data_IF_633311816018
#
_entry.id   IF_633311816018
#
_cell.length_a   1.000
_cell.length_b   1.000
_cell.length_c   1.000
_cell.angle_alpha   90.00
_cell.angle_beta   90.00
_cell.angle_gamma   90.00
#
_symmetry.space_group_name_H-M   'P 1'
#
loop_
_entity.id
_entity.type
_entity.pdbx_description
1 polymer ?
#
# COMPACT_ATOMS: atom_id res chain seq x y z
N UNK A 1 11.37 -62.90 -21.37
CA UNK A 1 11.56 -61.99 -21.62
C UNK A 1 11.29 -60.67 -21.77
N UNK A 2 9.51 -60.87 -21.37
CA UNK A 2 8.57 -59.62 -21.19
C UNK A 2 9.00 -58.71 -19.82
N UNK A 3 9.16 -59.32 -19.29
CA UNK A 3 8.62 -58.96 -17.04
C UNK A 3 9.09 -57.34 -17.12
N UNK A 4 10.69 -57.14 -17.93
CA UNK A 4 11.76 -55.98 -17.78
C UNK A 4 11.40 -54.79 -18.24
N UNK A 5 10.16 -55.02 -19.14
CA UNK A 5 10.10 -53.49 -19.96
C UNK A 5 8.74 -52.86 -18.76
N UNK A 6 7.79 -53.50 -18.22
CA UNK A 6 6.58 -52.71 -17.76
C UNK A 6 7.21 -52.34 -16.52
N UNK A 7 7.96 -52.60 -15.76
CA UNK A 7 8.81 -51.88 -14.34
C UNK A 7 9.33 -50.36 -14.93
N UNK A 8 10.51 -50.69 -15.70
CA UNK A 8 11.18 -49.30 -16.61
C UNK A 8 10.71 -48.28 -16.71
N UNK A 9 9.12 -48.33 -17.79
CA UNK A 9 7.97 -47.47 -18.01
C UNK A 9 7.26 -46.94 -16.94
N UNK A 10 6.87 -47.24 -15.89
CA UNK A 10 6.52 -47.01 -14.29
C UNK A 10 7.10 -45.85 -13.94
N UNK A 11 8.65 -46.45 -13.46
CA UNK A 11 9.54 -45.62 -12.92
C UNK A 11 9.76 -44.38 -13.50
N UNK A 12 9.90 -44.59 -15.28
CA UNK A 12 10.10 -43.11 -16.05
C UNK A 12 9.18 -42.49 -15.91
N UNK A 13 7.39 -42.78 -15.85
CA UNK A 13 6.20 -41.75 -15.62
C UNK A 13 6.37 -41.10 -14.52
N UNK A 14 6.70 -41.73 -13.34
CA UNK A 14 6.96 -41.42 -11.72
C UNK A 14 7.82 -40.01 -11.77
N UNK A 15 9.21 -40.67 -12.22
CA UNK A 15 10.23 -39.70 -12.47
C UNK A 15 9.73 -38.39 -13.04
N UNK A 16 9.57 -38.51 -14.04
CA UNK A 16 8.89 -37.22 -15.26
C UNK A 16 7.41 -36.69 -14.23
N UNK A 17 6.30 -37.04 -13.72
CA UNK A 17 5.58 -36.77 -12.48
C UNK A 17 6.60 -35.83 -11.35
N UNK A 18 7.00 -36.78 -10.97
CA UNK A 18 7.80 -35.89 -9.55
C UNK A 18 8.67 -34.33 -10.44
N UNK A 19 9.44 -34.53 -11.67
CA UNK A 19 10.30 -33.58 -11.66
C UNK A 19 9.16 -32.39 -12.43
N UNK A 20 7.93 -32.82 -13.33
CA UNK A 20 7.10 -31.81 -13.60
C UNK A 20 5.98 -31.34 -11.96
N UNK A 21 6.22 -32.13 -11.25
CA UNK A 21 5.69 -31.24 -9.76
C UNK A 21 6.55 -30.27 -9.30
N UNK A 22 8.04 -30.59 -9.72
CA UNK A 22 9.20 -29.90 -9.13
C UNK A 22 9.01 -28.51 -9.35
N UNK A 23 8.79 -28.78 -10.93
CA UNK A 23 8.98 -27.28 -12.00
C UNK A 23 7.49 -26.62 -11.39
N UNK A 24 6.79 -27.07 -11.48
CA UNK A 24 5.52 -26.24 -11.11
C UNK A 24 5.65 -25.44 -9.46
N UNK A 25 5.70 -26.21 -8.88
CA UNK A 25 6.71 -26.24 -7.45
C UNK A 25 7.78 -25.07 -7.61
N UNK A 26 8.45 -24.90 -8.24
CA UNK A 26 9.50 -23.79 -8.26
C UNK A 26 8.92 -22.37 -8.99
N UNK A 27 8.23 -22.31 -10.42
CA UNK A 27 7.16 -21.51 -10.64
C UNK A 27 6.43 -20.70 -9.98
N UNK A 28 5.61 -21.58 -9.06
CA UNK A 28 4.83 -20.80 -7.58
C UNK A 28 5.95 -20.33 -6.79
N UNK A 29 6.76 -20.60 -5.96
CA UNK A 29 7.49 -20.17 -5.45
C UNK A 29 8.53 -19.34 -5.76
N UNK A 30 8.94 -19.02 -7.08
CA UNK A 30 9.65 -17.81 -7.79
C UNK A 30 8.62 -16.81 -7.87
N UNK A 31 7.47 -16.91 -7.91
CA UNK A 31 6.69 -16.09 -7.80
C UNK A 31 6.09 -15.37 -6.54
N UNK A 32 5.95 -15.63 -5.30
CA UNK A 32 6.15 -15.69 -4.35
C UNK A 32 7.42 -15.06 -3.72
N UNK A 33 8.34 -14.83 -4.11
CA UNK A 33 9.60 -14.61 -3.84
C UNK A 33 9.86 -13.19 -4.36
N UNK A 34 8.85 -12.25 -5.29
CA UNK A 34 9.31 -10.96 -5.83
C UNK A 34 7.88 -9.68 -5.32
N UNK A 35 8.32 -9.04 -4.56
CA UNK A 35 7.50 -7.53 -4.14
C UNK A 35 7.21 -6.59 -5.89
N UNK A 36 6.43 -6.18 -5.75
CA UNK A 36 6.46 -5.68 -7.03
C UNK A 36 5.82 -4.25 -6.03
N UNK A 37 5.73 -3.09 -7.20
CA UNK A 37 5.55 -1.85 -6.83
C UNK A 37 5.59 -0.97 -8.32
N UNK A 38 3.90 -0.10 -8.15
CA UNK A 38 4.29 0.76 -9.56
C UNK A 38 4.42 2.23 -8.86
N UNK A 39 6.05 2.04 -9.49
CA UNK A 39 6.01 4.34 -9.06
C UNK A 39 5.86 4.76 -10.16
N UNK A 40 5.54 5.98 -10.08
CA UNK A 40 5.12 7.07 -10.70
C UNK A 40 6.32 7.68 -10.96
N UNK A 41 6.61 8.58 -12.04
CA UNK A 41 7.60 9.06 -11.95
C UNK A 41 7.81 10.55 -11.01
N UNK A 42 7.65 10.87 -9.89
CA UNK A 42 7.38 12.09 -9.08
C UNK A 42 8.93 12.58 -8.68
N UNK A 43 8.52 13.51 -9.14
CA UNK A 43 9.81 14.74 -9.09
C UNK A 43 9.18 15.85 -8.39
N UNK A 44 8.12 16.40 -8.17
CA UNK A 44 7.54 17.30 -7.83
C UNK A 44 6.05 17.30 -7.09
N UNK A 45 5.55 17.74 -6.04
CA UNK A 45 4.22 17.70 -5.89
C UNK A 45 4.12 19.21 -5.32
N UNK A 46 2.71 19.11 -5.57
CA UNK A 46 2.08 20.33 -4.74
C UNK A 46 0.97 20.39 -3.54
N UNK A 47 1.85 20.98 -2.37
CA UNK A 47 0.68 20.64 -1.62
C UNK A 47 -0.31 21.33 -1.42
N UNK A 48 -1.55 21.22 -1.20
CA UNK A 48 -2.59 22.02 -1.23
C UNK A 48 -2.88 22.60 0.22
N UNK A 49 -3.02 24.11 -0.12
CA UNK A 49 -2.95 24.74 1.49
C UNK A 49 -4.38 25.71 1.69
N UNK A 50 -5.78 25.18 0.40
CA UNK A 50 -6.69 25.56 1.04
C UNK A 50 -7.84 24.40 1.07
N UNK A 51 -9.00 24.67 1.44
CA UNK A 51 -9.93 24.31 1.09
C UNK A 51 -11.00 24.31 -0.35
N UNK A 52 -11.62 24.12 -0.25
CA UNK A 52 -12.56 24.25 -1.61
C UNK A 52 -11.80 24.56 -3.24
N UNK A 53 -10.63 24.02 -3.42
CA UNK A 53 -9.60 24.65 -4.65
C UNK A 53 -10.82 23.58 -5.82
N UNK A 54 -10.16 24.57 -6.78
CA UNK A 54 -11.12 24.63 -8.26
C UNK A 54 -9.88 23.72 -9.05
N UNK A 55 -9.77 22.67 -9.69
CA UNK A 55 -9.10 22.21 -10.59
C UNK A 55 -9.92 22.04 -11.87
N UNK A 56 -8.60 22.64 -12.85
CA UNK A 56 -9.34 23.29 -14.64
C UNK A 56 -9.27 21.98 -15.50
N UNK A 57 -9.49 22.05 -16.27
CA UNK A 57 -9.00 21.15 -17.85
C UNK A 57 -7.94 21.87 -18.33
N UNK A 58 -7.74 23.31 -18.23
CA UNK A 58 -6.63 24.46 -18.36
C UNK A 58 -5.99 25.17 -17.33
N UNK A 59 -5.08 26.09 -17.77
CA UNK A 59 -4.41 26.57 -16.64
C UNK A 59 -5.01 28.18 -17.17
N UNK A 60 -6.12 28.35 -16.70
CA UNK A 60 -7.25 29.27 -17.15
C UNK A 60 -8.27 29.09 -15.81
N UNK A 61 -8.53 30.42 -15.41
CA UNK A 61 -9.65 30.41 -14.25
C UNK A 61 -11.43 29.96 -15.61
N UNK A 62 -11.03 30.27 -16.69
CA UNK A 62 -12.28 29.70 -17.69
C UNK A 62 -12.07 28.34 -18.52
N UNK A 63 -11.07 27.71 -17.84
CA UNK A 63 -11.21 25.91 -18.24
C UNK A 63 -12.06 25.15 -17.37
N UNK A 64 -12.98 24.34 -18.12
CA UNK A 64 -13.85 23.64 -17.70
C UNK A 64 -13.31 23.54 -15.66
N UNK A 65 -14.55 23.48 -15.15
CA UNK A 65 -13.94 22.69 -13.93
C UNK A 65 -13.58 21.05 -14.13
N UNK A 66 -13.17 20.55 -13.21
CA UNK A 66 -13.18 18.90 -12.74
C UNK A 66 -13.84 18.98 -11.71
N UNK A 67 -15.00 17.95 -11.87
CA UNK A 67 -15.93 17.51 -11.37
C UNK A 67 -16.37 16.21 -10.88
N UNK A 68 -16.92 15.70 -9.93
CA UNK A 68 -17.15 14.78 -9.35
C UNK A 68 -18.45 13.78 -9.93
N UNK A 69 -19.30 12.81 -10.98
CA UNK A 69 -20.27 12.54 -10.76
C UNK A 69 -19.86 11.24 -9.86
N UNK A 70 -21.28 10.75 -8.75
CA UNK A 70 -21.30 9.88 -8.01
C UNK A 70 -22.69 8.75 -8.45
N UNK A 71 -22.28 7.57 -8.34
CA UNK A 71 -23.36 6.79 -8.80
C UNK A 71 -24.90 7.25 -7.95
N UNK A 72 -25.11 7.22 -6.70
CA UNK A 72 -26.19 7.11 -5.91
C UNK A 72 -25.67 8.27 -4.33
N UNK A 73 -26.49 8.20 -3.55
CA UNK A 73 -26.29 9.05 -2.44
C UNK A 73 -24.93 8.82 -1.74
N UNK A 74 -24.10 8.10 -1.87
CA UNK A 74 -23.29 8.51 -0.79
C UNK A 74 -23.07 7.09 0.40
N UNK A 75 -23.24 5.82 -0.50
CA UNK A 75 -23.39 4.21 0.01
C UNK A 75 -21.80 4.50 -0.20
N UNK A 76 -21.39 2.99 0.55
CA UNK A 76 -20.10 2.72 0.67
C UNK A 76 -19.95 2.31 -1.10
N UNK A 77 -21.11 1.32 -1.64
CA UNK A 77 -21.07 0.88 -2.68
C UNK A 77 -21.04 1.91 -3.87
N UNK A 78 -21.06 3.43 -3.86
CA UNK A 78 -20.61 4.91 -4.77
C UNK A 78 -20.05 5.02 -5.44
N UNK A 79 -20.38 4.93 -6.69
CA UNK A 79 -18.79 5.05 -7.68
C UNK A 79 -19.09 6.08 -7.96
N UNK A 80 -17.78 6.90 -8.06
CA UNK A 80 -17.11 8.43 -8.11
C UNK A 80 -16.50 8.13 -9.72
N UNK A 81 -16.94 9.09 -10.46
CA UNK A 81 -15.96 9.36 -12.05
C UNK A 81 -15.87 10.76 -11.68
N UNK A 82 -14.49 10.84 -11.91
CA UNK A 82 -13.88 12.39 -12.28
C UNK A 82 -13.97 12.62 -14.12
N UNK A 83 -14.48 13.97 -14.35
CA UNK A 83 -14.80 14.58 -15.30
C UNK A 83 -14.95 16.27 -15.70
N UNK A 84 -14.39 16.63 -16.80
CA UNK A 84 -14.45 18.18 -16.90
C UNK A 84 -15.77 18.84 -17.35
N UNK A 85 -15.92 19.21 -16.49
CA UNK A 85 -17.45 20.52 -16.66
C UNK A 85 -17.89 20.81 -18.57
N UNK A 86 -16.62 21.06 -19.08
CA UNK A 86 -16.98 21.99 -20.39
C UNK A 86 -16.85 20.60 -21.62
N UNK A 87 -16.51 19.74 -21.38
CA UNK A 87 -16.10 18.51 -22.40
C UNK A 87 -17.28 17.32 -22.35
N UNK A 88 -17.38 16.95 -20.89
CA UNK A 88 -17.67 15.73 -20.62
C UNK A 88 -19.13 15.96 -19.87
N UNK A 89 -19.62 16.72 -19.13
CA UNK A 89 -21.03 16.92 -18.39
C UNK A 89 -21.92 16.18 -19.54
N UNK A 90 -22.05 16.24 -20.63
CA UNK A 90 -23.30 15.62 -21.12
C UNK A 90 -23.68 14.43 -20.83
N UNK A 91 -22.66 13.51 -20.73
CA UNK A 91 -21.98 11.87 -20.31
C UNK A 91 -22.33 11.75 -18.87
N UNK A 92 -22.16 12.85 -17.66
CA UNK A 92 -22.18 12.57 -16.51
C UNK A 92 -23.17 13.35 -16.16
N UNK A 93 -24.42 12.80 -15.73
CA UNK A 93 -26.18 13.92 -15.20
C UNK A 93 -26.02 12.97 -14.46
N UNK A 94 -26.97 14.09 -13.39
CA UNK A 94 -27.78 13.47 -11.83
C UNK A 94 -28.98 12.56 -12.47
N UNK A 95 -29.37 11.93 -12.05
CA UNK A 95 -30.68 11.39 -11.79
C UNK A 95 -31.50 10.83 -10.69
N UNK A 96 -32.38 11.59 -10.21
CA UNK A 96 -33.30 11.65 -9.26
C UNK A 96 -33.95 10.37 -8.59
N UNK A 97 -33.59 9.35 -9.81
CA UNK A 97 -34.48 7.72 -9.77
C UNK A 97 -33.22 6.94 -9.02
N UNK A 98 -31.73 6.65 -9.43
CA UNK A 98 -30.48 6.28 -8.65
C UNK A 98 -30.40 6.97 -7.89
N UNK A 99 -30.51 8.16 -7.54
CA UNK A 99 -29.34 9.25 -6.39
C UNK A 99 -28.24 9.80 -6.77
N UNK A 100 -28.14 9.46 -8.41
CA UNK A 100 -27.01 10.00 -8.92
C UNK A 100 -27.39 11.60 -8.41
N UNK A 101 -25.87 12.29 -8.30
CA UNK A 101 -25.39 13.70 -8.50
C UNK A 101 -23.91 13.81 -8.62
N UNK A 102 -23.72 15.34 -8.83
CA UNK A 102 -22.66 15.82 -9.20
C UNK A 102 -22.55 16.97 -8.31
N UNK A 103 -20.75 16.87 -7.95
CA UNK A 103 -20.47 17.90 -7.33
C UNK A 103 -18.75 18.24 -8.01
N UNK A 104 -18.75 19.96 -7.70
CA UNK A 104 -17.34 20.28 -8.12
C UNK A 104 -16.10 18.61 -6.88
N UNK A 105 -14.94 18.44 -8.09
CA UNK A 105 -13.95 17.91 -7.48
C UNK A 105 -13.38 18.67 -6.44
N UNK A 106 -12.73 18.52 -5.30
CA UNK A 106 -12.11 19.23 -4.28
C UNK A 106 -10.77 18.57 -3.55
N UNK A 107 -9.64 18.75 -3.30
CA UNK A 107 -9.00 17.94 -2.65
C UNK A 107 -9.02 18.82 -1.41
N UNK A 108 -8.52 18.22 -0.27
CA UNK A 108 -8.42 18.38 0.87
C UNK A 108 -7.21 19.54 1.28
N UNK A 109 -7.56 20.55 2.01
CA UNK A 109 -5.79 21.06 2.44
C UNK A 109 -4.97 19.92 3.50
N UNK A 110 -3.89 20.04 2.94
CA UNK A 110 -2.69 18.71 2.67
C UNK A 110 -2.34 17.92 2.13
N UNK A 111 -3.64 17.63 1.32
CA UNK A 111 -3.20 16.74 0.31
C UNK A 111 -2.04 17.02 -0.82
N UNK A 112 -1.23 16.01 -1.08
CA UNK A 112 0.28 15.83 -1.70
C UNK A 112 -0.43 15.54 -3.60
N UNK A 113 -0.36 16.60 -4.63
CA UNK A 113 -1.03 16.59 -5.88
C UNK A 113 0.52 16.01 -6.48
N UNK A 114 0.53 14.92 -6.88
CA UNK A 114 1.65 14.61 -8.07
C UNK A 114 1.77 15.49 -9.24
N UNK A 115 3.03 16.49 -9.47
CA UNK A 115 2.99 17.57 -10.70
C UNK A 115 3.37 16.77 -11.81
N UNK A 116 2.56 16.74 -12.91
CA UNK A 116 2.86 15.87 -14.41
C UNK A 116 4.56 16.27 -14.70
N UNK A 117 5.36 14.75 -14.40
CA UNK A 117 6.75 15.18 -15.10
C UNK A 117 6.85 15.67 -16.37
N UNK A 118 6.09 15.53 -17.15
CA UNK A 118 6.50 16.05 -18.67
C UNK A 118 6.01 17.89 -18.56
N UNK A 119 5.67 18.38 -17.81
CA UNK A 119 4.54 19.75 -17.64
C UNK A 119 5.14 19.63 -16.20
N UNK A 120 6.55 20.03 -15.37
CA UNK A 120 6.99 19.74 -14.11
C UNK A 120 7.08 21.48 -13.81
N UNK A 121 7.36 22.78 -15.16
CA UNK A 121 6.90 24.10 -14.43
C UNK A 121 6.15 24.58 -14.77
N UNK A 122 5.66 26.06 -13.59
CA UNK A 122 4.46 26.63 -13.92
C UNK A 122 3.92 26.90 -15.45
N UNK A 123 2.52 26.71 -16.02
CA UNK A 123 2.23 27.46 -16.86
C UNK A 123 1.58 28.84 -16.61
N UNK A 124 1.58 30.26 -16.49
CA UNK A 124 1.05 30.87 -16.59
C UNK A 124 0.66 31.46 -14.48
N UNK A 125 1.64 30.52 -13.51
CA UNK A 125 1.42 30.06 -12.13
C UNK A 125 0.56 29.52 -11.95
N UNK A 126 0.13 28.25 -12.73
CA UNK A 126 -0.78 26.60 -12.59
C UNK A 126 0.33 25.90 -12.95
N UNK A 127 -0.28 24.56 -11.76
CA UNK A 127 0.27 23.51 -12.22
C UNK A 127 -0.23 22.20 -12.62
N UNK A 128 0.02 21.41 -14.01
CA UNK A 128 -0.29 20.34 -14.04
C UNK A 128 0.11 19.43 -13.01
N UNK A 129 -1.44 18.77 -12.27
CA UNK A 129 -1.06 17.46 -11.14
C UNK A 129 -2.47 16.04 -12.11
N UNK A 130 -1.73 15.31 -11.38
CA UNK A 130 -2.49 13.59 -11.70
C UNK A 130 -3.03 13.93 -10.40
N UNK A 131 -4.68 13.65 -10.74
CA UNK A 131 -5.43 13.25 -9.51
C UNK A 131 -6.46 11.78 -9.70
N UNK A 132 -6.59 11.63 -8.70
CA UNK A 132 -7.67 10.03 -8.65
C UNK A 132 -9.00 10.44 -7.90
N UNK A 133 -9.91 9.84 -8.69
CA UNK A 133 -11.25 9.86 -7.29
C UNK A 133 -11.37 8.24 -7.12
N UNK A 134 -11.80 8.26 -5.67
CA UNK A 134 -11.99 6.99 -5.10
C UNK A 134 -12.49 5.68 -6.06
N UNK A 135 -12.39 4.77 -6.46
CA UNK A 135 -12.56 3.90 -7.19
C UNK A 135 -13.22 3.19 -6.54
N UNK A 136 -14.70 2.72 -7.14
CA UNK A 136 -15.65 1.54 -6.74
C UNK A 136 -15.02 0.30 -7.49
N UNK A 137 -15.05 -0.51 -6.30
CA UNK A 137 -14.76 -1.75 -6.52
C UNK A 137 -15.28 -3.05 -7.49
N UNK A 138 -16.71 -2.29 -7.91
CA UNK A 138 -16.98 -2.97 -8.96
C UNK A 138 -16.84 -2.69 -10.64
N UNK A 139 -15.92 -1.87 -10.68
CA UNK A 139 -15.54 -1.24 -11.83
C UNK A 139 -13.31 -1.36 -11.66
N UNK A 140 -13.09 -2.60 -11.44
CA UNK A 140 -11.63 -2.60 -11.44
C UNK A 140 -10.87 -2.34 -12.75
N UNK A 141 -9.62 -1.35 -12.60
CA UNK A 141 -9.28 -1.59 -13.57
C UNK A 141 -9.87 -0.48 -14.70
N UNK A 142 -10.73 0.19 -14.85
CA UNK A 142 -10.77 1.66 -15.36
C UNK A 142 -10.46 2.86 -15.18
N UNK A 143 -9.17 3.23 -15.25
CA UNK A 143 -8.53 4.68 -14.88
C UNK A 143 -9.68 5.41 -14.43
N UNK A 144 -9.75 5.95 -13.03
CA UNK A 144 -10.44 7.16 -12.30
C UNK A 144 -9.54 8.40 -12.10
N UNK A 145 -8.29 8.62 -13.55
CA UNK A 145 -7.60 9.24 -13.26
C UNK A 145 -7.61 10.54 -14.24
N UNK A 146 -7.23 11.68 -14.11
CA UNK A 146 -7.14 12.66 -14.74
C UNK A 146 -5.84 13.33 -14.96
N UNK A 147 -4.87 14.25 -15.72
CA UNK A 147 -4.85 15.64 -15.66
C UNK A 147 -5.14 16.76 -15.68
N UNK A 148 -5.40 17.87 -14.38
CA UNK A 148 -6.07 19.02 -13.91
C UNK A 148 -5.17 20.06 -13.77
N UNK A 149 -5.59 20.72 -13.85
CA UNK A 149 -4.61 22.35 -13.37
C UNK A 149 -4.97 23.00 -11.93
N UNK A 150 -4.21 23.05 -11.33
CA UNK A 150 -4.60 24.03 -10.16
C UNK A 150 -3.35 25.38 -10.01
N UNK A 151 -3.98 26.30 -9.59
CA UNK A 151 -3.76 27.61 -9.49
C UNK A 151 -2.27 27.35 -8.19
N UNK A 152 -1.10 28.50 -8.59
CA UNK A 152 -0.14 28.24 -7.60
C UNK A 152 -1.06 29.17 -6.66
N UNK A 153 -1.11 29.70 -6.69
CA UNK A 153 -1.89 30.33 -4.93
C UNK A 153 -2.48 29.92 -4.41
N UNK A 154 -3.33 28.58 -4.19
CA UNK A 154 -3.56 27.64 -3.30
C UNK A 154 -2.50 26.77 -2.91
N UNK A 155 -1.44 26.55 -3.76
CA UNK A 155 -0.10 25.28 -3.09
C UNK A 155 1.06 25.87 -2.77
N UNK A 156 1.59 24.78 -1.81
CA UNK A 156 2.70 25.20 -1.76
C UNK A 156 3.85 23.83 -3.00
N UNK A 157 4.73 24.09 -3.55
CA UNK A 157 5.74 23.27 -4.16
C UNK A 157 6.46 23.11 -3.42
N UNK A 158 6.66 21.27 -3.57
CA UNK A 158 7.72 20.53 -2.71
C UNK A 158 8.41 19.41 -3.88
N UNK A 159 9.98 19.71 -3.80
CA UNK A 159 10.59 19.17 -4.74
C UNK A 159 11.15 17.85 -4.36
N UNK A 160 11.22 16.67 -4.59
CA UNK A 160 11.95 15.41 -4.56
C UNK A 160 13.29 15.45 -4.98
N UNK A 161 14.26 15.52 -3.66
CA UNK A 161 15.41 15.26 -3.85
C UNK A 161 15.85 14.27 -4.28
N UNK A 162 16.74 14.47 -5.47
CA UNK A 162 16.98 13.21 -6.50
C UNK A 162 18.44 12.93 -5.93
N UNK A 163 18.89 13.05 -5.28
CA UNK A 163 19.88 13.11 -4.38
C UNK A 163 20.11 12.57 -3.62
N UNK A 164 18.81 12.14 -2.76
CA UNK A 164 18.92 11.91 -1.06
C UNK A 164 18.78 10.29 -1.23
N UNK A 165 19.38 10.07 -0.02
CA UNK A 165 19.45 8.28 0.27
C UNK A 165 18.49 7.81 0.75
N UNK A 166 17.96 7.01 0.09
CA UNK A 166 16.69 6.46 1.01
C UNK A 166 16.61 5.71 1.80
N UNK A 167 17.94 5.14 1.74
CA UNK A 167 18.44 4.40 3.30
C UNK A 167 18.84 5.24 4.37
N UNK A 168 18.60 6.40 4.05
CA UNK A 168 18.54 7.57 5.53
C UNK A 168 17.49 8.50 5.91
N UNK A 169 16.14 7.95 5.11
CA UNK A 169 15.07 8.81 5.68
C UNK A 169 14.47 7.75 6.47
N UNK A 170 14.59 8.97 7.72
CA UNK A 170 13.79 8.39 8.81
C UNK A 170 12.02 8.48 9.00
N UNK A 171 11.33 7.68 9.02
CA UNK A 171 10.23 7.65 9.66
C UNK A 171 10.12 6.68 10.72
N UNK A 172 8.48 6.70 11.11
CA UNK A 172 7.90 6.52 12.46
C UNK A 172 8.17 4.73 12.53
N UNK A 173 9.15 4.15 13.42
CA UNK A 173 8.93 3.04 14.15
C UNK A 173 7.32 2.23 13.52
N UNK A 174 6.91 2.84 14.24
CA UNK A 174 5.43 1.73 14.48
C UNK A 174 3.93 3.45 14.56
N UNK A 175 2.65 2.70 14.93
CA UNK A 175 1.85 3.53 15.00
C UNK A 175 1.08 2.65 16.29
N UNK A 176 0.88 3.71 16.88
CA UNK A 176 -0.64 3.10 18.49
C UNK A 176 -1.43 4.11 18.36
N UNK A 177 -2.97 3.76 18.77
CA UNK A 177 -3.55 4.58 19.03
C UNK A 177 -3.69 4.93 20.66
N UNK A 178 -3.89 5.78 21.00
CA UNK A 178 -4.21 6.64 22.26
C UNK A 178 -5.64 6.10 22.48
N UNK A 179 -6.00 5.48 23.23
CA UNK A 179 -7.76 6.11 23.52
C UNK A 179 -8.19 6.80 24.59
N UNK A 180 -6.98 7.82 25.73
CA UNK A 180 -7.39 8.32 26.17
C UNK A 180 -7.63 10.10 25.09
N UNK A 181 -6.85 9.69 24.21
CA UNK A 181 -6.90 11.16 23.57
C UNK A 181 -7.48 10.96 22.54
N UNK A 182 -7.71 10.14 21.78
CA UNK A 182 -8.54 9.53 20.49
C UNK A 182 -7.69 10.09 19.27
N UNK A 183 -6.04 9.33 19.58
CA UNK A 183 -5.32 10.47 18.94
C UNK A 183 -4.34 8.90 18.81
N UNK A 184 -4.02 9.26 17.20
CA UNK A 184 -2.63 8.23 16.89
C UNK A 184 -1.20 9.18 17.29
N UNK A 185 -0.79 7.95 18.00
CA UNK A 185 0.49 8.13 18.58
C UNK A 185 1.44 7.79 17.51
N UNK A 186 3.13 8.25 17.31
CA UNK A 186 3.98 7.81 16.53
C UNK A 186 5.25 7.45 17.17
N UNK A 187 5.70 6.52 16.88
CA UNK A 187 6.67 6.07 17.71
C UNK A 187 7.99 6.55 17.27
N UNK A 188 8.98 6.13 17.65
CA UNK A 188 10.26 6.54 17.44
C UNK A 188 10.72 6.55 16.01
N UNK A 189 11.66 7.66 15.69
CA UNK A 189 12.01 7.87 14.56
C UNK A 189 13.13 6.98 14.10
N UNK A 190 13.21 6.20 13.12
CA UNK A 190 13.85 4.84 12.33
C UNK A 190 14.44 5.25 11.33
N UNK A 191 15.49 4.64 10.90
CA UNK A 191 15.89 4.21 9.40
C UNK A 191 16.07 3.11 8.82
N UNK A 192 15.50 2.35 7.71
CA UNK A 192 15.89 1.27 7.27
C UNK A 192 16.90 0.14 8.14
N UNK A 193 18.39 1.28 8.06
CA UNK A 193 19.30 0.21 9.19
C UNK A 193 19.61 -0.22 9.98
N UNK A 194 18.51 0.07 11.22
CA UNK A 194 18.04 -0.24 11.87
C UNK A 194 17.32 -1.52 12.60
N UNK A 195 16.57 -1.25 11.18
CA UNK A 195 15.59 -2.53 11.42
C UNK A 195 16.32 -4.18 10.83
N UNK A 196 15.82 -5.07 10.96
CA UNK A 196 16.21 -6.46 11.92
C UNK A 196 16.21 -6.96 10.30
N UNK A 197 17.10 -8.29 9.77
CA UNK A 197 16.93 -9.13 8.71
C UNK A 197 16.64 -10.15 9.06
N UNK A 198 16.11 -11.24 8.72
CA UNK A 198 16.16 -12.30 9.17
C UNK A 198 17.50 -13.10 8.21
N UNK A 199 18.17 -13.71 9.05
CA UNK A 199 19.80 -14.34 8.91
C UNK A 199 19.73 -15.52 7.59
N UNK A 200 18.73 -17.00 7.45
CA UNK A 200 18.14 -17.43 7.09
C UNK A 200 16.94 -17.24 6.63
N UNK A 201 16.39 -18.29 5.35
CA UNK A 201 15.51 -18.56 5.13
C UNK A 201 14.75 -17.73 3.41
N UNK A 202 13.57 -18.07 3.19
CA UNK A 202 12.87 -17.23 1.91
C UNK A 202 13.24 -16.00 2.06
N UNK A 203 12.62 -14.97 2.88
CA UNK A 203 12.80 -13.84 3.39
C UNK A 203 14.28 -12.64 4.37
N UNK A 204 15.40 -13.26 3.33
CA UNK A 204 16.14 -12.92 3.94
C UNK A 204 17.07 -11.64 3.55
N UNK A 205 16.42 -11.27 2.73
CA UNK A 205 16.39 -9.70 2.03
C UNK A 205 15.74 -8.85 2.74
N UNK A 206 14.16 -9.09 3.41
CA UNK A 206 13.02 -8.14 4.18
C UNK A 206 13.62 -7.95 5.20
N UNK A 207 13.87 -6.09 5.52
CA UNK A 207 14.06 -5.52 6.33
C UNK A 207 12.78 -5.33 7.14
N UNK A 208 12.82 -5.94 8.70
CA UNK A 208 11.54 -5.29 9.41
C UNK A 208 11.83 -4.52 10.76
N UNK A 209 10.84 -4.01 11.44
CA UNK A 209 10.66 -4.15 12.88
C UNK A 209 9.42 -4.45 13.52
N UNK A 210 9.53 -5.07 14.53
CA UNK A 210 8.59 -5.57 15.32
C UNK A 210 8.33 -5.37 16.85
N UNK A 211 7.41 -4.62 17.00
CA UNK A 211 7.93 -4.22 18.64
C UNK A 211 6.22 -4.53 19.41
N UNK A 212 6.38 -4.85 20.37
CA UNK A 212 5.01 -4.81 21.76
C UNK A 212 4.33 -3.23 21.28
N UNK A 213 3.03 -3.55 21.62
CA UNK A 213 1.91 -2.13 21.72
C UNK A 213 2.45 -1.80 23.10
N UNK A 214 2.12 -0.55 23.67
CA UNK A 214 1.93 -0.08 24.45
C UNK A 214 0.91 -0.70 25.55
N UNK A 215 -0.36 -1.03 25.15
CA UNK A 215 -1.25 -1.98 25.98
C UNK A 215 -0.65 -2.89 26.56
N UNK A 216 -0.12 -3.80 25.40
CA UNK A 216 0.47 -5.21 25.60
C UNK A 216 -0.38 -6.15 25.14
N UNK A 217 -1.57 -5.52 23.93
CA UNK A 217 -2.43 -6.35 23.72
C UNK A 217 -2.07 -6.47 22.46
N UNK A 218 -1.14 -6.37 21.72
CA UNK A 218 -1.16 -6.33 20.13
C UNK A 218 0.78 -6.29 19.63
N UNK A 219 0.97 -6.83 18.35
CA UNK A 219 2.47 -6.39 17.96
C UNK A 219 2.29 -5.78 16.90
N UNK A 220 3.11 -4.63 17.02
CA UNK A 220 3.73 -3.98 15.42
C UNK A 220 4.27 -4.07 14.90
N UNK A 221 3.81 -4.68 13.40
CA UNK A 221 4.91 -4.97 12.79
C UNK A 221 5.10 -3.99 11.28
N UNK A 222 6.44 -3.41 11.07
CA UNK A 222 6.59 -2.49 10.16
C UNK A 222 7.62 -3.20 8.99
N UNK A 223 7.71 -3.12 7.98
CA UNK A 223 8.78 -3.37 6.27
C UNK A 223 9.03 -2.40 5.63
N UNK A 224 9.91 -1.67 5.88
CA UNK A 224 10.20 -0.53 5.12
C UNK A 224 10.98 -1.03 3.92
N UNK A 225 10.31 -0.79 2.43
CA UNK A 225 11.02 -0.91 1.19
C UNK A 225 11.77 0.05 0.20
N UNK A 226 12.66 -0.24 0.02
CA UNK A 226 13.43 1.17 -0.71
C UNK A 226 12.93 0.78 -2.47
N UNK A 227 12.49 1.86 -2.95
CA UNK A 227 12.37 2.14 -4.28
C UNK A 227 13.03 3.54 -4.67
N UNK A 228 14.04 3.82 -5.32
CA UNK A 228 14.54 4.54 -6.27
C UNK A 228 15.44 5.97 -5.07
N UNK A 229 14.14 6.73 -4.72
CA UNK A 229 14.21 8.19 -4.19
C UNK A 229 13.09 8.00 -2.91
N UNK A 230 12.50 6.52 -3.04
CA UNK A 230 11.15 7.01 -1.61
C UNK A 230 11.28 5.42 -0.98
N UNK A 231 10.98 5.58 0.38
CA UNK A 231 11.07 4.59 1.09
C UNK A 231 9.33 4.33 1.18
N UNK A 232 8.95 2.91 0.72
CA UNK A 232 7.54 2.92 1.31
C UNK A 232 7.39 1.72 2.78
N UNK A 233 6.03 2.31 3.57
CA UNK A 233 6.20 1.26 4.60
C UNK A 233 5.01 0.58 4.41
N UNK A 234 4.77 -1.10 4.58
CA UNK A 234 4.07 -2.12 4.80
C UNK A 234 3.96 -1.77 6.34
N UNK A 235 2.88 -2.24 6.74
CA UNK A 235 2.91 -2.20 8.30
C UNK A 235 1.33 -3.20 8.62
N UNK A 236 1.44 -3.87 9.91
CA UNK A 236 0.13 -4.65 10.29
C UNK A 236 0.44 -3.99 11.71
N UNK A 237 -0.97 -4.27 12.78
CA UNK A 237 -1.04 -4.68 13.68
C UNK A 237 -1.53 -5.97 14.09
N UNK A 238 -0.88 -7.00 14.88
CA UNK A 238 -1.39 -8.24 15.10
C UNK A 238 -1.72 -8.49 16.65
N UNK A 239 -3.18 -8.89 17.06
CA UNK A 239 -3.82 -8.64 18.31
C UNK A 239 -3.55 -10.22 19.01
N UNK A 240 -2.80 -9.69 20.21
CA UNK A 240 -1.86 -11.13 21.02
C UNK A 240 -3.35 -11.27 22.08
N UNK A 241 -3.55 -13.05 22.29
CA UNK A 241 -4.69 -13.32 22.71
C UNK A 241 -3.82 -14.16 23.93
N UNK A 242 -4.84 -14.39 25.15
CA UNK A 242 -3.95 -15.29 26.29
C UNK A 242 -4.81 -16.89 25.86
N UNK A 243 -4.70 -17.52 25.54
CA UNK A 243 -5.38 -19.17 25.87
C UNK A 243 -4.78 -20.20 26.76
N UNK A 244 -5.45 -20.03 27.61
CA UNK A 244 -4.52 -20.93 29.10
C UNK A 244 -4.68 -22.34 28.40
N UNK A 245 -5.07 -22.97 27.66
CA UNK A 245 -5.29 -24.61 27.34
C UNK A 245 -4.19 -25.25 26.19
N UNK A 246 -3.75 -23.60 25.37
CA UNK A 246 -2.87 -24.26 24.45
C UNK A 246 -1.51 -24.78 24.70
N UNK A 247 -1.13 -25.79 23.90
CA UNK A 247 -0.11 -26.27 24.65
C UNK A 247 1.60 -25.77 24.03
N UNK A 248 1.40 -25.10 22.90
CA UNK A 248 2.20 -24.34 22.44
C UNK A 248 2.40 -23.00 23.09
N UNK A 249 3.95 -22.59 23.53
CA UNK A 249 4.05 -20.97 23.85
C UNK A 249 3.19 -20.24 22.78
N UNK A 250 3.55 -19.97 21.81
CA UNK A 250 3.03 -18.78 20.76
C UNK A 250 2.38 -19.51 19.77
N UNK A 251 1.18 -19.67 18.80
CA UNK A 251 0.69 -19.56 18.22
C UNK A 251 0.16 -18.58 17.07
N UNK A 252 0.08 -18.45 15.77
CA UNK A 252 -0.37 -17.19 14.89
C UNK A 252 -1.11 -18.34 13.92
N UNK A 253 -2.59 -17.72 13.87
CA UNK A 253 -3.83 -18.31 13.02
C UNK A 253 -4.09 -17.27 12.30
N UNK A 254 -4.50 -17.43 10.99
CA UNK A 254 -5.11 -17.02 9.83
C UNK A 254 -6.61 -17.22 10.42
N UNK A 255 -7.46 -15.67 10.56
CA UNK A 255 -8.73 -15.92 11.64
C UNK A 255 -9.35 -15.26 10.56
N UNK A 256 -10.77 -15.61 10.02
CA UNK A 256 -11.89 -15.14 9.38
C UNK A 256 -12.71 -14.59 9.91
N UNK A 257 -13.09 -13.16 10.44
CA UNK A 257 -14.26 -12.73 11.75
C UNK A 257 -15.31 -11.78 10.07
N UNK A 258 -16.48 -11.89 10.69
CA UNK A 258 -17.44 -10.81 9.95
C UNK A 258 -17.33 -9.64 10.17
N UNK A 259 -17.33 -8.88 9.67
CA UNK A 259 -17.31 -7.44 9.70
C UNK A 259 -18.42 -6.86 10.17
N UNK A 260 -18.66 -5.63 10.76
CA UNK A 260 -20.04 -4.81 11.23
C UNK A 260 -21.13 -4.97 9.79
N UNK A 261 -19.98 -4.92 8.56
CA UNK A 261 -21.12 -5.04 7.53
C UNK A 261 -21.46 -6.12 7.19
N UNK A 262 -21.09 -7.47 7.55
CA UNK A 262 -21.37 -8.64 7.17
C UNK A 262 -20.29 -9.25 6.12
N UNK A 263 -19.38 -8.54 6.03
CA UNK A 263 -18.38 -9.50 4.99
C UNK A 263 -17.35 -9.88 5.99
N UNK A 264 -16.87 -10.61 5.42
CA UNK A 264 -15.94 -12.06 5.63
C UNK A 264 -14.51 -11.55 5.67
N UNK A 265 -13.87 -10.94 6.61
CA UNK A 265 -12.25 -10.49 6.41
C UNK A 265 -11.22 -11.37 7.43
N UNK A 266 -10.38 -11.64 6.70
CA UNK A 266 -9.12 -12.19 7.20
C UNK A 266 -7.97 -11.61 8.14
N UNK A 267 -7.77 -11.82 8.89
CA UNK A 267 -6.89 -11.00 9.53
C UNK A 267 -5.67 -12.56 10.65
N UNK A 268 -4.26 -11.49 11.11
CA UNK A 268 -3.54 -12.55 12.13
C UNK A 268 -4.22 -12.20 13.14
N UNK A 269 -3.75 -13.14 13.76
CA UNK A 269 -4.42 -13.38 15.41
C UNK A 269 -2.94 -14.12 16.04
N UNK A 270 -2.57 -13.61 17.17
CA UNK A 270 -1.40 -14.47 18.32
C UNK A 270 -2.50 -15.02 19.12
N UNK A 271 -2.02 -16.41 19.41
CA UNK A 271 -2.27 -16.45 20.72
C UNK A 271 -1.02 -17.05 21.61
N UNK A 272 -0.84 -16.86 23.28
CA UNK A 272 -0.14 -17.22 23.91
C UNK A 272 -0.79 -17.81 25.42
N UNK A 273 0.04 -18.90 25.74
CA UNK A 273 -0.10 -19.40 26.87
C UNK A 273 0.05 -18.85 28.34
N UNK A 274 0.88 -17.37 28.15
CA UNK A 274 1.39 -16.47 29.35
C UNK A 274 0.64 -15.27 28.99
N UNK A 275 -0.19 -15.19 29.88
CA UNK A 275 -0.66 -13.93 30.05
C UNK A 275 0.11 -12.71 30.48
N UNK A 276 1.11 -12.71 31.57
CA UNK A 276 1.96 -12.04 31.73
C UNK A 276 2.88 -11.29 30.50
N UNK A 277 3.29 -10.56 30.10
CA UNK A 277 3.83 -10.20 28.70
C UNK A 277 3.61 -10.72 27.67
N UNK A 278 2.70 -10.96 27.15
CA UNK A 278 2.01 -11.96 26.24
C UNK A 278 2.31 -11.28 24.84
N UNK A 279 2.72 -9.98 25.16
CA UNK A 279 3.35 -9.47 23.58
C UNK A 279 4.36 -9.18 23.69
N UNK A 280 5.22 -9.50 24.56
CA UNK A 280 6.74 -9.77 24.26
C UNK A 280 7.05 -11.01 24.30
N UNK A 281 6.28 -12.09 24.33
CA UNK A 281 6.25 -13.51 23.88
C UNK A 281 6.19 -13.57 22.09
N UNK A 282 5.01 -12.89 22.16
CA UNK A 282 4.30 -12.86 20.70
C UNK A 282 5.72 -11.97 19.58
N UNK A 283 6.25 -10.82 20.15
CA UNK A 283 7.57 -10.29 19.41
C UNK A 283 9.10 -11.46 19.51
N UNK A 284 8.99 -11.96 20.26
CA UNK A 284 10.15 -13.19 20.33
C UNK A 284 9.67 -14.16 18.96
N UNK A 285 8.45 -14.75 19.48
CA UNK A 285 8.05 -15.85 18.46
C UNK A 285 8.21 -15.10 16.90
N UNK A 286 7.64 -13.95 16.95
CA UNK A 286 7.98 -13.51 15.02
C UNK A 286 9.44 -13.34 15.08
N UNK A 287 10.46 -12.57 15.54
CA UNK A 287 11.72 -12.73 15.72
C UNK A 287 12.11 -14.32 15.36
N UNK A 288 11.78 -15.18 15.78
CA UNK A 288 12.02 -16.80 15.95
C UNK A 288 11.28 -17.34 14.62
N UNK A 289 10.76 -16.47 13.68
CA UNK A 289 9.49 -17.61 13.39
C UNK A 289 10.50 -18.91 12.18
N UNK A 290 9.62 -19.89 11.76
CA UNK A 290 10.02 -20.42 10.60
C UNK A 290 9.65 -19.66 9.18
N UNK A 291 10.31 -20.12 8.02
CA UNK A 291 9.75 -19.73 6.69
C UNK A 291 8.47 -19.52 6.90
N UNK A 292 7.42 -20.63 7.17
CA UNK A 292 6.12 -20.90 7.17
C UNK A 292 5.35 -19.91 7.88
N UNK A 293 5.41 -19.56 8.69
CA UNK A 293 4.72 -18.79 10.19
C UNK A 293 5.57 -17.58 9.48
N UNK A 294 6.43 -16.49 9.29
CA UNK A 294 6.73 -15.59 8.98
C UNK A 294 6.34 -15.73 7.09
N UNK A 295 5.76 -16.41 6.65
CA UNK A 295 5.41 -16.21 4.80
C UNK A 295 3.81 -15.55 4.99
N UNK A 296 3.26 -16.29 6.10
CA UNK A 296 1.68 -15.94 6.50
C UNK A 296 1.64 -14.13 6.85
N UNK A 297 2.97 -13.70 7.89
CA UNK A 297 3.31 -12.11 7.65
C UNK A 297 3.12 -11.55 6.69
N UNK A 298 4.30 -12.03 5.46
CA UNK A 298 4.47 -11.39 4.35
C UNK A 298 3.43 -11.07 3.52
N UNK A 299 2.60 -12.33 3.67
CA UNK A 299 1.13 -11.97 2.73
C UNK A 299 0.52 -10.98 3.22
N UNK A 300 0.32 -11.05 4.52
CA UNK A 300 -0.57 -9.77 5.39
C UNK A 300 -0.30 -8.14 4.91
N UNK A 301 1.34 -7.89 4.93
CA UNK A 301 2.28 -7.19 4.49
C UNK A 301 1.99 -6.47 3.00
N UNK A 302 2.32 -7.48 2.06
CA UNK A 302 1.96 -7.80 0.72
C UNK A 302 0.85 -8.47 0.12
N UNK A 303 -0.02 -7.70 0.56
CA UNK A 303 -1.15 -8.80 -0.55
C UNK A 303 -1.33 -9.20 -1.86
N UNK A 304 -1.27 -9.89 -2.27
CA UNK A 304 -0.81 -10.07 -4.00
C UNK A 304 0.27 -9.86 -4.80
N UNK A 305 1.39 -9.90 -3.78
CA UNK A 305 2.82 -9.55 -3.89
C UNK A 305 2.95 -8.23 -4.36
N UNK A 306 1.89 -7.44 -3.77
CA UNK A 306 2.03 -5.85 -4.35
C UNK A 306 2.82 -5.18 -3.26
N UNK A 307 3.77 -3.92 -2.68
CA UNK A 307 4.16 -3.18 -1.90
C UNK A 307 2.78 -2.09 -2.14
N UNK A 308 2.49 -2.13 -0.50
CA UNK A 308 1.37 -1.07 -0.18
C UNK A 308 1.94 0.33 -0.29
N UNK A 309 1.34 1.56 -0.62
CA UNK A 309 1.66 2.84 -1.33
C UNK A 309 0.81 4.06 -0.68
N UNK A 310 0.10 3.34 0.90
CA UNK A 310 -0.20 4.67 1.27
C UNK A 310 0.35 5.10 2.03
N UNK A 311 1.74 4.89 2.50
CA UNK A 311 3.01 5.48 3.22
C UNK A 311 3.95 5.47 2.52
N UNK A 312 4.44 6.27 1.99
CA UNK A 312 5.42 6.37 1.50
C UNK A 312 6.05 7.69 1.98
N UNK A 313 7.57 7.96 2.37
CA UNK A 313 8.48 8.68 2.40
C UNK A 313 9.48 9.09 1.51
N UNK A 314 9.74 10.66 1.54
CA UNK A 314 10.90 11.03 0.30
C UNK A 314 11.85 12.41 1.07
N UNK A 315 12.72 12.57 0.96
CA UNK A 315 13.14 13.76 1.42
C UNK A 315 13.11 15.01 -0.10
N UNK A 316 12.80 16.21 0.56
CA UNK A 316 12.80 17.55 -0.31
C UNK A 316 13.75 17.86 -0.72
N UNK A 317 13.86 18.90 -1.36
CA UNK A 317 15.33 19.73 -1.88
C UNK A 317 15.65 20.42 -0.32
N UNK A 318 14.80 20.96 0.49
CA UNK A 318 15.08 21.45 1.58
C UNK A 318 15.89 20.66 2.58
N UNK A 319 15.37 19.35 2.41
CA UNK A 319 16.17 18.58 3.72
C UNK A 319 15.16 18.23 4.43
N UNK A 320 14.27 18.19 3.94
CA UNK A 320 12.70 17.99 4.98
C UNK A 320 12.39 16.58 4.53
N UNK A 321 12.01 15.45 5.77
CA UNK A 321 11.19 14.45 5.36
C UNK A 321 9.87 14.64 5.01
N UNK A 322 9.61 14.27 3.52
CA UNK A 322 7.76 14.20 3.83
C UNK A 322 6.93 12.86 3.70
N UNK A 323 5.79 13.10 3.97
CA UNK A 323 5.10 11.95 3.65
C UNK A 323 3.95 11.65 2.54
N UNK A 324 3.34 10.99 2.08
CA UNK A 324 2.06 10.88 0.92
C UNK A 324 1.84 9.39 1.32
N UNK A 325 0.57 9.13 0.58
CA UNK A 325 0.03 8.26 -0.35
C UNK A 325 -0.20 8.47 -1.31
N UNK A 326 -0.63 7.38 -2.08
CA UNK A 326 -0.89 7.39 -3.80
C UNK A 326 -1.40 6.09 -4.21
N UNK A 327 -2.60 6.45 -4.90
CA UNK A 327 -3.38 5.26 -5.72
C UNK A 327 -2.54 5.07 -7.02
N UNK A 328 -1.99 3.34 -7.31
CA UNK A 328 -1.77 3.55 -8.36
C UNK A 328 -2.07 3.28 -9.32
N UNK A 329 -3.34 3.74 -10.03
CA UNK A 329 -4.43 3.91 -10.72
C UNK A 329 -4.12 5.30 -10.88
N UNK A 330 -3.19 5.98 -10.32
CA UNK A 330 -2.76 8.01 -11.14
C UNK A 330 -1.85 7.35 -12.21
N UNK A 331 -1.16 6.01 -12.35
CA UNK A 331 0.20 6.02 -13.24
C UNK A 331 -0.72 5.75 -14.91
N UNK A 332 -1.89 5.50 -14.85
CA UNK A 332 -2.85 6.14 -16.29
C UNK A 332 -2.36 7.40 -16.73
N UNK A 333 -2.08 8.34 -15.67
CA UNK A 333 -2.04 10.13 -16.46
C UNK A 333 -0.66 10.42 -15.87
N UNK A 334 0.16 9.63 -14.70
CA UNK A 334 1.46 10.20 -14.65
C UNK A 334 1.89 9.49 -15.22
N UNK A 335 2.97 8.89 -16.05
CA UNK A 335 4.48 7.79 -16.37
C UNK A 335 4.69 7.27 -15.11
N UNK A 336 4.70 6.02 -15.22
CA UNK A 336 5.51 5.42 -13.91
C UNK A 336 6.57 4.16 -14.89
N UNK A 337 6.92 3.68 -14.10
CA UNK A 337 7.92 2.45 -14.21
C UNK A 337 7.40 1.33 -12.75
N UNK A 338 7.74 0.27 -13.27
CA UNK A 338 7.49 -1.22 -12.34
C UNK A 338 8.88 -1.12 -11.88
N UNK A 339 8.79 -1.05 -10.36
CA UNK A 339 10.00 -1.57 -9.86
C UNK A 339 9.35 -2.71 -8.85
N UNK A 340 10.38 -3.59 -8.66
CA UNK A 340 10.19 -4.96 -8.27
C UNK A 340 11.69 -5.51 -6.95
N UNK A 341 11.33 -5.64 -5.71
CA UNK A 341 12.04 -6.33 -4.71
C UNK A 341 11.89 -7.64 -4.72
N UNK A 342 13.32 -8.08 -4.72
CA UNK A 342 13.21 -10.12 -4.34
C UNK A 342 13.68 -9.75 -3.33
N UNK A 343 12.88 -10.96 -2.48
CA UNK A 343 12.42 -11.34 -1.06
C UNK A 343 13.32 -12.23 -0.64
N UNK A 344 14.25 -12.78 -1.47
CA UNK A 344 15.70 -13.66 -1.18
C UNK A 344 17.25 -12.68 -2.16
N UNK A 345 18.35 -13.16 -1.55
CA UNK A 345 19.13 -12.84 -1.73
C UNK A 345 19.82 -13.31 -3.17
#
# INVERSE_FOLDING_TARGET
MIEKSRYGKHNYCLVIGLVLLLFLFQKAVAQINKLTVKVPDFKRFVIVTQDNVNLRRTPSVNGGKLMCWNSDGGSYDTYCKIFFADTESKLYRPNSMTGAFVETFHPMNGDFLPVNPNSIESQNGWYQVGVIANSYGGNPGHANAKLAWIKGDFCKVVDVDMNAKPSQIAFPRNFSYDEEREEEVKGPLVTIREGLRRKSGLYTNLTFFVTASPDGNSILVTAPILSSHFVFIARTSIDVQYDSEQKSAVVLHEVEEENEMGDVDTFLRLTTNTEAQKSKAAVNYILAASDQVFGKLVKFLFPENKIPTDEVYFMDTEGKCQSFGYDPIVSSVIPAKSSSMSLQK
#
